data_IF_856359052713
#
_entry.id   IF_856359052713
#
_cell.length_a   1.000
_cell.length_b   1.000
_cell.length_c   1.000
_cell.angle_alpha   90.00
_cell.angle_beta   90.00
_cell.angle_gamma   90.00
#
_symmetry.space_group_name_H-M   'P 1'
#
loop_
_entity.id
_entity.type
_entity.pdbx_description
1 polymer ?
#
# COMPACT_ATOMS: atom_id res chain seq x y z
N UNK A 1 10.87 10.98 19.89
CA UNK A 1 9.46 11.45 19.60
C UNK A 1 9.40 11.57 17.83
N UNK A 2 9.32 10.46 17.56
CA UNK A 2 9.26 10.55 16.24
C UNK A 2 7.66 11.59 15.46
N UNK A 3 7.91 12.34 14.71
CA UNK A 3 7.03 12.44 14.38
C UNK A 3 5.65 12.24 13.71
N UNK A 4 4.60 12.45 13.40
CA UNK A 4 3.19 11.65 12.56
C UNK A 4 3.53 12.40 11.78
N UNK A 5 3.93 13.64 11.16
CA UNK A 5 3.88 13.52 9.47
C UNK A 5 5.33 12.68 8.99
N UNK A 6 6.43 12.63 10.04
CA UNK A 6 7.87 12.03 9.35
C UNK A 6 7.29 10.08 8.83
N UNK A 7 6.58 9.97 10.28
CA UNK A 7 5.96 8.51 10.07
C UNK A 7 4.87 8.15 8.49
N UNK A 8 4.07 9.39 7.87
CA UNK A 8 3.22 9.30 7.14
C UNK A 8 4.25 9.09 6.04
N UNK A 9 5.01 10.59 5.87
CA UNK A 9 5.92 10.11 4.68
C UNK A 9 6.68 8.84 4.52
N UNK A 10 6.83 8.33 5.23
CA UNK A 10 7.49 7.14 5.37
C UNK A 10 7.06 5.75 5.12
N UNK A 11 5.57 6.04 5.12
CA UNK A 11 4.55 5.01 4.79
C UNK A 11 4.23 5.22 3.17
N UNK A 12 4.01 6.68 2.84
CA UNK A 12 4.07 6.95 1.20
C UNK A 12 5.39 6.44 0.80
N UNK A 13 6.59 6.54 1.20
CA UNK A 13 7.72 6.23 0.27
C UNK A 13 7.44 4.49 0.53
N UNK A 14 7.19 3.69 1.22
CA UNK A 14 6.63 2.26 1.55
C UNK A 14 6.22 2.07 0.21
N UNK A 15 4.73 3.03 0.34
CA UNK A 15 3.88 2.35 -0.41
C UNK A 15 4.11 2.99 -2.12
N UNK A 16 5.23 3.91 -2.50
CA UNK A 16 5.15 4.22 -3.80
C UNK A 16 6.22 3.07 -4.21
N UNK A 17 7.47 2.36 -3.49
CA UNK A 17 8.20 1.44 -3.01
C UNK A 17 7.30 -0.04 -3.74
N UNK A 18 6.45 0.14 -3.34
CA UNK A 18 5.60 -1.64 -3.72
C UNK A 18 4.19 -1.14 -4.54
N UNK A 19 4.73 0.01 -4.88
CA UNK A 19 4.00 0.24 -6.07
C UNK A 19 4.39 0.43 -7.45
N UNK A 20 5.74 0.98 -7.00
CA UNK A 20 6.93 0.49 -8.37
C UNK A 20 6.98 -0.72 -8.62
N UNK A 21 6.88 -1.71 -7.19
CA UNK A 21 7.08 -3.16 -8.10
C UNK A 21 5.93 -3.84 -8.25
N UNK A 22 4.85 -3.49 -7.96
CA UNK A 22 3.53 -4.30 -8.37
C UNK A 22 3.15 -3.81 -10.25
N UNK A 23 3.41 -2.11 -10.59
CA UNK A 23 3.29 -1.90 -11.78
C UNK A 23 4.54 -1.75 -12.87
N UNK A 24 5.74 -2.06 -12.10
CA UNK A 24 7.13 -2.07 -12.69
C UNK A 24 7.30 -1.10 -13.60
N UNK A 25 6.45 0.13 -13.69
CA UNK A 25 6.97 1.72 -14.23
C UNK A 25 7.30 2.66 -13.69
N UNK A 26 7.75 2.56 -12.80
CA UNK A 26 8.20 3.57 -11.76
C UNK A 26 7.00 4.07 -10.81
N UNK A 27 5.61 3.19 -10.84
CA UNK A 27 4.45 3.59 -10.79
C UNK A 27 4.62 4.33 -8.95
N UNK A 28 3.99 5.72 -8.80
CA UNK A 28 4.42 6.58 -7.50
C UNK A 28 2.89 6.99 -7.24
N UNK A 29 2.34 7.36 -6.01
CA UNK A 29 0.80 7.38 -5.47
C UNK A 29 0.05 8.87 -6.37
N UNK A 30 1.18 9.12 -6.37
CA UNK A 30 0.53 10.75 -7.76
C UNK A 30 -0.07 9.88 -9.28
N UNK A 31 0.81 9.79 -9.71
CA UNK A 31 0.63 8.80 -10.95
C UNK A 31 -0.51 7.53 -11.03
N UNK A 32 -0.61 7.04 -10.08
CA UNK A 32 -1.42 5.91 -9.69
C UNK A 32 -2.77 6.75 -9.69
N UNK A 33 -3.33 7.71 -9.10
CA UNK A 33 -4.60 8.42 -8.96
C UNK A 33 -4.65 9.53 -9.74
N UNK A 34 -4.31 9.78 -10.63
CA UNK A 34 -4.12 10.59 -11.80
C UNK A 34 -4.52 9.59 -13.14
N UNK A 35 -3.70 8.14 -13.28
CA UNK A 35 -4.10 7.05 -14.17
C UNK A 35 -5.85 6.93 -13.88
N UNK A 36 -6.17 6.94 -12.36
CA UNK A 36 -7.55 6.68 -11.96
C UNK A 36 -8.53 7.83 -12.21
N UNK A 37 -8.19 9.28 -12.89
CA UNK A 37 -8.78 10.37 -13.26
C UNK A 37 -9.06 11.44 -11.83
N UNK A 38 -8.12 11.54 -11.13
CA UNK A 38 -8.01 12.74 -10.13
C UNK A 38 -7.18 13.40 -10.81
N UNK A 39 -7.40 14.64 -10.73
CA UNK A 39 -6.99 16.13 -10.90
C UNK A 39 -5.90 16.34 -9.87
N UNK A 40 -4.63 17.35 -10.32
CA UNK A 40 -3.70 17.47 -9.42
C UNK A 40 -4.07 18.36 -8.40
N UNK A 41 -5.18 19.19 -8.45
CA UNK A 41 -5.71 19.58 -7.27
C UNK A 41 -6.13 18.53 -5.66
N UNK A 42 -6.84 17.70 -6.36
CA UNK A 42 -7.76 16.81 -5.57
C UNK A 42 -6.21 15.63 -4.94
N UNK A 43 -5.68 15.48 -5.95
CA UNK A 43 -4.17 14.74 -5.21
C UNK A 43 -3.85 15.31 -4.13
N UNK A 44 -3.21 16.73 -4.76
CA UNK A 44 -2.72 17.42 -3.61
C UNK A 44 -3.30 17.36 -2.03
N UNK A 45 -4.98 17.57 -2.52
CA UNK A 45 -5.57 17.75 -1.15
C UNK A 45 -5.88 16.76 -0.42
N UNK A 46 -5.62 15.22 -1.13
CA UNK A 46 -4.95 13.87 -0.11
C UNK A 46 -4.14 14.04 0.58
N UNK A 47 -3.18 14.63 -0.30
CA UNK A 47 -1.67 14.26 0.24
C UNK A 47 -1.40 15.34 1.73
N UNK A 48 -1.90 16.21 1.42
CA UNK A 48 -2.27 17.20 2.63
C UNK A 48 -3.31 16.73 3.68
N UNK A 49 -4.16 16.44 3.52
CA UNK A 49 -5.61 16.67 4.44
C UNK A 49 -5.69 14.69 4.62
N UNK A 50 -5.36 13.92 3.80
CA UNK A 50 -6.10 12.60 4.14
C UNK A 50 -5.07 11.46 3.70
N UNK A 51 -4.25 11.87 3.45
CA UNK A 51 -2.98 10.58 3.08
C UNK A 51 -2.53 9.78 4.34
N UNK A 52 -3.25 9.77 5.13
CA UNK A 52 -3.04 9.21 6.42
C UNK A 52 -3.39 8.25 6.43
N UNK A 53 -4.94 8.68 6.35
CA UNK A 53 -6.23 7.81 6.06
C UNK A 53 -6.43 6.76 4.93
N UNK A 54 -5.61 7.35 3.39
CA UNK A 54 -5.54 6.97 2.67
C UNK A 54 -4.93 5.65 2.70
N UNK A 55 -3.63 5.93 3.71
CA UNK A 55 -2.85 4.67 3.46
C UNK A 55 -3.47 3.68 4.35
N UNK A 56 -4.29 3.89 4.82
CA UNK A 56 -4.83 2.96 6.41
C UNK A 56 -5.60 2.02 5.62
N UNK A 57 -6.83 2.92 4.52
CA UNK A 57 -7.31 2.02 4.25
C UNK A 57 -7.25 1.26 3.23
N UNK A 58 -5.59 1.65 2.25
CA UNK A 58 -4.88 0.49 1.57
C UNK A 58 -4.38 -0.59 2.59
N UNK A 59 -4.13 -0.57 3.58
CA UNK A 59 -3.79 -1.77 4.59
C UNK A 59 -4.71 -2.75 4.40
N UNK A 60 -5.82 -1.91 5.09
CA UNK A 60 -7.15 -2.39 5.24
C UNK A 60 -8.03 -3.43 4.56
N UNK A 61 -7.53 -3.00 2.81
CA UNK A 61 -8.15 -3.13 1.68
C UNK A 61 -7.05 -4.47 1.21
N UNK A 62 -5.73 -4.32 1.71
CA UNK A 62 -5.23 -5.34 1.49
C UNK A 62 -4.72 -7.04 2.23
N UNK A 63 -5.42 -6.34 3.68
CA UNK A 63 -5.62 -7.31 4.20
C UNK A 63 -7.08 -7.95 4.46
N UNK A 64 -8.01 -7.46 3.55
CA UNK A 64 -8.95 -7.82 2.89
C UNK A 64 -8.99 -8.75 2.02
N UNK A 65 -7.96 -9.11 1.13
CA UNK A 65 -7.73 -9.77 -0.08
C UNK A 65 -6.78 -11.60 0.58
N UNK A 66 -6.93 -11.63 2.01
CA UNK A 66 -6.68 -13.30 2.42
C UNK A 66 -7.57 -13.71 1.99
N UNK A 67 -7.14 -14.37 0.77
CA UNK A 67 -7.89 -15.66 0.34
C UNK A 67 -7.87 -16.87 1.55
N UNK A 68 -8.49 -17.43 1.45
CA UNK A 68 -9.17 -18.63 1.95
C UNK A 68 -8.40 -19.67 2.86
N UNK A 69 -7.43 -19.38 2.51
CA UNK A 69 -6.32 -20.59 2.64
C UNK A 69 -4.46 -20.10 4.19
N UNK A 70 -5.50 -19.62 4.94
CA UNK A 70 -4.57 -19.48 6.01
C UNK A 70 -3.15 -18.77 6.68
N UNK A 71 -2.62 -18.67 4.98
CA UNK A 71 -1.18 -17.48 4.67
C UNK A 71 -1.32 -16.29 4.81
N UNK A 72 -0.44 -15.61 6.34
CA UNK A 72 -0.48 -14.15 6.05
C UNK A 72 0.45 -13.89 5.54
N UNK A 73 0.59 -14.04 3.77
CA UNK A 73 1.54 -13.88 3.10
C UNK A 73 1.37 -12.15 2.66
N UNK A 74 0.50 -11.47 2.69
CA UNK A 74 0.16 -10.02 3.07
C UNK A 74 0.89 -9.55 4.12
N UNK A 75 0.80 -9.96 5.19
CA UNK A 75 1.33 -9.30 6.31
C UNK A 75 3.11 -9.52 6.31
N UNK A 76 3.48 -10.17 5.73
CA UNK A 76 4.68 -10.72 5.48
C UNK A 76 4.88 -9.48 4.34
N UNK A 77 5.04 -9.48 3.09
CA UNK A 77 4.57 -8.77 1.94
C UNK A 77 4.91 -6.51 2.64
N UNK A 78 3.40 -6.21 3.64
CA UNK A 78 3.35 -5.09 4.34
C UNK A 78 4.53 -5.10 5.21
N UNK A 79 4.78 -5.96 5.93
CA UNK A 79 6.04 -5.88 7.01
C UNK A 79 7.52 -5.65 6.13
N UNK A 80 7.92 -6.14 5.18
CA UNK A 80 9.03 -6.19 4.25
C UNK A 80 8.77 -4.68 3.78
N UNK A 81 8.05 -4.25 3.40
CA UNK A 81 7.99 -2.97 2.35
C UNK A 81 7.80 -1.80 3.81
N UNK A 82 7.57 -2.03 4.86
CA UNK A 82 6.88 -1.29 5.82
C UNK A 82 5.79 -0.09 5.72
N UNK A 83 4.66 -1.16 5.03
CA UNK A 83 3.68 -0.19 4.61
C UNK A 83 2.73 0.51 6.45
N UNK A 84 3.03 -0.41 7.13
CA UNK A 84 2.50 0.00 8.27
C UNK A 84 2.79 0.95 8.93
N UNK A 85 4.30 0.96 9.33
CA UNK A 85 5.23 2.13 10.17
C UNK A 85 5.99 2.88 9.62
N UNK A 86 6.25 2.57 7.93
CA UNK A 86 7.39 3.64 7.31
C UNK A 86 8.68 2.63 7.46
N UNK A 87 8.58 1.36 7.95
CA UNK A 87 10.23 0.31 8.38
C UNK A 87 10.07 -0.05 7.90
N UNK A 88 10.63 -0.99 6.66
CA UNK A 88 10.84 -1.54 6.02
C UNK A 88 11.58 -3.13 6.65
N UNK A 89 11.46 -4.08 6.80
CA UNK A 89 11.58 -5.59 7.66
C UNK A 89 13.26 -5.64 6.75
N UNK A 90 13.92 -6.16 6.83
CA UNK A 90 14.86 -7.26 6.56
C UNK A 90 14.04 -8.71 6.28
N UNK A 91 14.18 -9.35 5.10
CA UNK A 91 13.66 -10.86 5.21
C UNK A 91 14.65 -11.96 5.66
N UNK A 92 15.73 -11.51 5.95
CA UNK A 92 16.39 -12.48 6.66
C UNK A 92 16.22 -12.19 8.07
N UNK A 93 15.89 -11.51 8.70
CA UNK A 93 15.65 -11.38 10.15
C UNK A 93 14.28 -11.36 10.17
N UNK A 94 13.55 -11.33 8.97
CA UNK A 94 11.87 -12.09 9.27
C UNK A 94 12.34 -13.38 8.94
N UNK A 95 12.81 -13.91 8.30
CA UNK A 95 12.95 -15.64 8.58
C UNK A 95 13.43 -16.24 9.61
N UNK A 96 14.16 -15.62 10.22
CA UNK A 96 14.56 -15.69 11.77
C UNK A 96 13.20 -16.46 12.51
N UNK A 97 12.65 -15.24 12.47
CA UNK A 97 11.19 -15.17 13.61
C UNK A 97 9.89 -15.64 13.46
N UNK A 98 9.95 -15.99 11.76
CA UNK A 98 9.00 -17.34 11.22
C UNK A 98 9.32 -18.81 11.19
N UNK A 99 10.64 -18.95 11.51
CA UNK A 99 11.53 -20.19 11.99
C UNK A 99 11.81 -20.71 10.59
N UNK A 100 11.89 -19.63 8.98
CA UNK A 100 12.45 -20.26 7.76
C UNK A 100 14.25 -19.17 7.45
N UNK A 101 14.25 -20.21 6.37
CA UNK A 101 15.48 -18.78 6.06
C UNK A 101 15.34 -17.66 5.49
N UNK A 102 16.13 -16.95 4.78
CA UNK A 102 15.98 -15.46 4.57
C UNK A 102 15.16 -15.77 2.89
N UNK A 103 15.96 -16.76 2.21
CA UNK A 103 15.40 -17.10 0.72
C UNK A 103 14.40 -17.86 0.96
N UNK A 104 13.53 -18.55 1.66
CA UNK A 104 12.08 -18.58 1.81
C UNK A 104 11.31 -17.85 2.33
N UNK A 105 11.73 -16.27 3.27
CA UNK A 105 10.96 -15.32 3.01
C UNK A 105 10.78 -14.73 1.72
N UNK A 106 11.88 -14.57 1.62
CA UNK A 106 12.04 -13.88 -0.08
C UNK A 106 11.14 -14.47 -1.18
N UNK A 107 11.04 -16.46 -1.14
CA UNK A 107 10.29 -16.15 -1.84
C UNK A 107 8.53 -16.35 -2.03
N UNK A 108 8.11 -16.47 -0.37
CA UNK A 108 6.95 -16.23 0.05
C UNK A 108 6.84 -14.49 -0.29
N UNK A 109 7.39 -13.32 0.34
CA UNK A 109 6.82 -12.49 -0.34
C UNK A 109 6.97 -12.24 -1.96
N UNK A 110 7.85 -12.98 -2.60
CA UNK A 110 7.86 -12.46 -4.24
C UNK A 110 6.63 -13.41 -4.55
N UNK A 111 5.99 -14.30 -4.46
CA UNK A 111 4.72 -15.26 -4.94
C UNK A 111 3.80 -14.09 -4.76
N UNK A 112 3.67 -13.44 -3.17
CA UNK A 112 2.38 -12.34 -3.30
C UNK A 112 2.69 -11.23 -3.92
N UNK A 113 3.64 -10.55 -4.42
CA UNK A 113 3.77 -9.42 -5.37
C UNK A 113 3.37 -10.05 -6.46
N UNK A 114 3.85 -11.10 -7.30
CA UNK A 114 3.48 -11.59 -8.62
C UNK A 114 2.09 -11.77 -9.07
N UNK A 115 0.99 -11.95 -7.71
CA UNK A 115 -0.34 -11.73 -7.79
C UNK A 115 -0.74 -10.67 -7.46
N UNK A 116 -0.16 -9.31 -7.15
CA UNK A 116 -0.53 -8.23 -7.67
C UNK A 116 -0.08 -7.53 -8.88
N UNK A 117 1.12 -8.85 -9.44
CA UNK A 117 1.85 -8.29 -10.77
C UNK A 117 1.05 -8.39 -11.90
N UNK A 118 -0.47 -9.04 -11.69
CA UNK A 118 -0.85 -9.82 -12.52
C UNK A 118 -1.90 -8.74 -13.15
N UNK A 119 -2.34 -8.88 -14.20
CA UNK A 119 -2.79 -7.49 -15.12
C UNK A 119 -4.42 -7.37 -14.53
N UNK A 120 -5.14 -8.13 -14.57
CA UNK A 120 -6.54 -7.90 -14.02
C UNK A 120 -6.48 -7.91 -12.18
N UNK A 121 -5.23 -8.22 -11.47
CA UNK A 121 -5.40 -7.40 -10.08
C UNK A 121 -4.70 -5.76 -9.96
N UNK A 122 -3.69 -5.77 -11.24
CA UNK A 122 -3.69 -4.28 -11.25
C UNK A 122 -4.67 -3.38 -11.65
N UNK A 123 -5.45 -3.75 -12.55
CA UNK A 123 -6.36 -2.69 -12.68
C UNK A 123 -7.58 -3.08 -11.57
N UNK A 124 -7.63 -3.97 -11.16
CA UNK A 124 -9.08 -4.50 -9.50
C UNK A 124 -8.08 -3.21 -8.48
N UNK A 125 -6.74 -3.08 -8.07
CA UNK A 125 -6.65 -2.45 -7.09
C UNK A 125 -6.44 -0.90 -7.52
N UNK A 126 -6.54 -0.54 -9.23
CA UNK A 126 -6.69 0.51 -9.33
C UNK A 126 -8.05 1.26 -8.92
N UNK A 127 -8.91 0.53 -9.27
CA UNK A 127 -10.51 0.99 -9.25
C UNK A 127 -10.44 0.84 -7.77
N UNK A 128 -10.10 0.29 -6.72
CA UNK A 128 -10.37 0.46 -5.48
C UNK A 128 -9.75 1.52 -4.42
N UNK A 129 -8.26 1.89 -4.95
CA UNK A 129 -7.54 3.15 -4.99
C UNK A 129 -8.24 4.23 -5.34
N UNK A 130 -8.89 4.27 -6.02
CA UNK A 130 -9.89 5.23 -6.62
C UNK A 130 -11.23 5.52 -5.97
N UNK A 131 -11.88 4.13 -5.35
CA UNK A 131 -12.63 4.45 -4.82
C UNK A 131 -12.53 4.83 -2.82
N UNK A 132 -11.22 4.47 -2.76
CA UNK A 132 -10.88 4.84 -1.06
C UNK A 132 -10.51 6.59 -1.26
N UNK A 133 -9.64 7.21 -2.39
CA UNK A 133 -9.79 8.59 -2.53
C UNK A 133 -10.97 8.75 -2.74
N UNK A 134 -12.11 8.62 -3.83
CA UNK A 134 -12.93 9.45 -3.90
C UNK A 134 -14.01 9.63 -2.12
N UNK A 135 -14.16 8.49 -1.85
CA UNK A 135 -14.89 8.52 -0.01
C UNK A 135 -14.04 9.38 0.48
N UNK A 136 -12.90 9.53 0.45
CA UNK A 136 -12.00 10.58 1.22
C UNK A 136 -12.29 11.89 0.82
N UNK A 137 -12.56 12.16 -0.52
CA UNK A 137 -13.08 13.38 -0.84
C UNK A 137 -14.39 14.03 -0.60
N UNK A 138 -15.05 13.09 -1.06
CA UNK A 138 -16.52 13.21 -0.53
C UNK A 138 -17.27 12.98 1.26
N UNK A 139 -16.34 12.20 1.85
CA UNK A 139 -16.95 12.02 3.52
C UNK A 139 -16.61 13.66 4.07
N UNK A 140 -15.44 14.66 3.57
CA UNK A 140 -15.29 16.07 3.71
C UNK A 140 -16.26 17.37 3.25
N UNK A 141 -17.03 16.87 2.17
CA UNK A 141 -17.96 17.51 2.09
C UNK A 141 -19.08 17.06 2.54
N UNK A 142 -19.56 16.52 3.10
CA UNK A 142 -20.45 16.16 4.01
C UNK A 142 -20.26 16.48 4.97
N UNK A 143 -19.20 16.84 5.76
CA UNK A 143 -18.97 17.23 6.88
C UNK A 143 -19.09 18.84 7.18
N UNK A 144 -18.82 19.54 5.92
CA UNK A 144 -19.00 21.11 5.83
C UNK A 144 -20.24 21.68 6.06
N UNK A 145 -21.51 21.12 5.68
CA UNK A 145 -22.55 20.80 5.22
C UNK A 145 -23.20 21.28 6.84
#
# INVERSE_FOLDING_TARGET
MTNANDQTLRRLDAFNSWLSDVYREGMDFSNLLTATGFSESEIEHIKQAHLREFLQAVIDLLASYRDLRNEDFDLLMVQHYGLIDGKPQDLYQMGSRYGVCGERMRQLVHKRLVLFQASGRQSQLQADFAVIGRRLLDDESDRKV
#
